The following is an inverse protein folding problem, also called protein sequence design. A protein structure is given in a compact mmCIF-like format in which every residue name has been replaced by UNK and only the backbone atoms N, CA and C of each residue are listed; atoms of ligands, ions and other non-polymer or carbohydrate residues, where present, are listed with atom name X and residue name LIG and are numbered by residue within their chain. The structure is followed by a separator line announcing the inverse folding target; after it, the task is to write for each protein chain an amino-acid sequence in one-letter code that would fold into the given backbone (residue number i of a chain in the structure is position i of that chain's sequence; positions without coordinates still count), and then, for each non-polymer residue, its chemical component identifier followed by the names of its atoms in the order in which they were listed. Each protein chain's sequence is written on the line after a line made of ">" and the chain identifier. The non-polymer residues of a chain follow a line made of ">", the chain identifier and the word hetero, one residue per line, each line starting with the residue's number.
data_IF_622416719487
#
_entry.id   IF_622416719487
#
_cell.length_a   1.000
_cell.length_b   1.000
_cell.length_c   1.000
_cell.angle_alpha   90.00
_cell.angle_beta   90.00
_cell.angle_gamma   90.00
#
_symmetry.space_group_name_H-M   'P 1'
#
loop_
_entity.id
_entity.type
_entity.pdbx_description
1 polymer ?
#
# COMPACT_ATOMS: atom_id res chain seq x y z
N UNK A 1 -3.20 -5.12 18.32
CA UNK A 1 -4.22 -6.04 17.35
C UNK A 1 -2.86 -6.49 16.35
N UNK A 2 -2.63 -7.61 16.60
CA UNK A 2 -0.63 -7.16 15.62
C UNK A 2 -1.21 -7.60 14.02
N UNK A 3 0.06 -6.75 13.22
CA UNK A 3 0.18 -6.70 11.59
C UNK A 3 -0.18 -8.01 10.91
N UNK A 4 -0.21 -8.97 11.29
CA UNK A 4 -0.21 -10.07 10.69
C UNK A 4 -1.79 -10.61 11.29
N UNK A 5 -2.40 -10.06 11.89
CA UNK A 5 -4.14 -10.21 12.48
C UNK A 5 -4.66 -9.12 10.88
N UNK A 6 -4.21 -8.31 10.99
CA UNK A 6 -4.34 -6.88 9.94
C UNK A 6 -4.08 -7.20 8.55
N UNK A 7 -3.10 -7.78 7.73
CA UNK A 7 -2.86 -8.26 6.87
C UNK A 7 -3.72 -9.95 6.51
N UNK A 8 -3.55 -10.52 7.29
CA UNK A 8 -4.75 -11.64 6.87
C UNK A 8 -6.65 -11.29 7.06
N UNK A 9 -6.90 -10.12 8.35
CA UNK A 9 -7.70 -10.27 7.70
C UNK A 9 -8.05 -9.07 6.38
N UNK A 10 -7.31 -8.61 6.39
CA UNK A 10 -7.21 -7.45 4.44
C UNK A 10 -7.16 -8.47 3.17
N UNK A 11 -6.74 -9.51 4.01
CA UNK A 11 -6.58 -10.71 2.40
C UNK A 11 -7.67 -11.63 2.95
N UNK A 12 -8.66 -11.91 3.68
CA UNK A 12 -9.31 -12.59 3.92
C UNK A 12 -11.02 -12.39 3.89
N UNK A 13 -11.11 -10.92 4.61
CA UNK A 13 -11.83 -9.98 3.55
C UNK A 13 -12.61 -9.75 2.63
N UNK A 14 -11.77 -10.15 1.61
CA UNK A 14 -11.56 -10.64 0.49
C UNK A 14 -12.03 -11.81 -0.32
N UNK A 15 -12.54 -12.78 0.46
CA UNK A 15 -12.89 -13.63 0.18
C UNK A 15 -14.26 -14.44 1.10
N UNK A 16 -15.09 -13.36 1.29
CA UNK A 16 -16.15 -14.64 2.13
C UNK A 16 -17.82 -14.01 1.23
N UNK A 17 -17.57 -13.87 0.11
CA UNK A 17 -18.93 -13.13 -0.77
C UNK A 17 -19.01 -13.65 -2.48
N UNK A 18 -18.00 -14.80 -2.68
CA UNK A 18 -18.59 -15.03 -4.03
C UNK A 18 -18.41 -16.97 -3.79
N UNK A 19 -19.52 -17.18 -4.87
CA UNK A 19 -19.25 -19.21 -5.08
C UNK A 19 -18.33 -19.87 -5.42
N UNK A 20 -18.28 -21.27 -4.99
CA UNK A 20 -17.22 -22.21 -5.02
C UNK A 20 -16.31 -22.14 -6.34
N UNK A 21 -15.26 -21.87 -6.90
CA UNK A 21 -14.74 -22.59 -7.88
C UNK A 21 -13.68 -21.53 -8.71
N UNK A 22 -12.59 -20.87 -7.79
CA UNK A 22 -11.42 -20.44 -8.90
C UNK A 22 -10.56 -19.93 -7.63
N UNK A 23 -9.37 -21.18 -7.59
CA UNK A 23 -8.21 -20.88 -7.03
C UNK A 23 -7.64 -19.86 -7.11
N UNK A 24 -6.92 -19.21 -6.21
CA UNK A 24 -6.05 -18.24 -6.27
C UNK A 24 -4.75 -17.92 -7.15
N UNK A 25 -4.57 -19.02 -7.64
CA UNK A 25 -3.53 -19.34 -8.46
C UNK A 25 -3.94 -18.93 -9.63
N UNK A 26 -5.16 -18.34 -10.32
CA UNK A 26 -5.76 -17.80 -11.30
C UNK A 26 -5.69 -16.57 -11.72
N UNK A 27 -5.79 -15.94 -10.59
CA UNK A 27 -5.84 -14.51 -10.39
C UNK A 27 -4.50 -13.76 -10.88
N UNK A 28 -3.36 -14.60 -10.59
CA UNK A 28 -2.08 -13.90 -10.71
C UNK A 28 -1.31 -15.02 -11.73
N UNK A 29 -1.71 -15.76 -12.42
CA UNK A 29 -1.18 -16.76 -13.51
C UNK A 29 -2.47 -16.99 -15.34
N UNK A 30 -3.71 -16.54 -14.50
CA UNK A 30 -5.10 -16.88 -15.71
C UNK A 30 -4.71 -15.84 -16.64
N UNK A 31 -4.93 -16.63 -17.96
CA UNK A 31 -5.30 -15.85 -18.92
C UNK A 31 -6.64 -15.81 -19.29
N UNK A 32 -6.92 -14.31 -18.89
CA UNK A 32 -8.04 -13.71 -19.20
C UNK A 32 -8.42 -13.70 -20.17
N UNK A 33 -9.99 -15.02 -20.43
CA UNK A 33 -10.78 -14.65 -21.34
C UNK A 33 -11.72 -13.35 -21.72
N UNK A 34 -11.91 -12.49 -22.38
CA UNK A 34 -12.11 -11.54 -22.30
C UNK A 34 -13.65 -10.79 -22.03
N UNK A 35 -13.61 -10.65 -21.03
CA UNK A 35 -14.76 -9.92 -20.81
C UNK A 35 -15.39 -8.54 -21.42
N UNK A 36 -16.43 -7.98 -22.32
CA UNK A 36 -16.58 -7.29 -22.80
C UNK A 36 -16.37 -5.90 -22.18
N UNK A 37 -15.94 -5.22 -22.56
CA UNK A 37 -15.41 -4.22 -21.93
C UNK A 37 -16.04 -2.68 -22.15
N UNK A 38 -16.23 -1.87 -21.37
CA UNK A 38 -17.15 -0.78 -21.60
C UNK A 38 -15.71 0.32 -23.00
N UNK A 39 -16.43 1.09 -23.74
CA UNK A 39 -16.17 1.73 -24.95
C UNK A 39 -15.22 2.92 -24.00
N UNK A 40 -14.13 2.48 -24.00
CA UNK A 40 -13.19 3.85 -23.53
C UNK A 40 -12.04 3.15 -22.84
N UNK A 41 -11.94 1.62 -22.30
CA UNK A 41 -11.25 0.99 -21.52
C UNK A 41 -9.69 0.35 -22.20
N UNK A 42 -8.31 1.20 -21.82
CA UNK A 42 -7.33 0.73 -22.81
C UNK A 42 -7.03 -1.11 -22.91
N UNK A 43 -6.71 -1.24 -23.98
CA UNK A 43 -6.04 -2.49 -24.73
C UNK A 43 -4.89 -2.55 -24.51
N UNK A 44 -3.85 -3.75 -24.56
CA UNK A 44 -2.75 -3.84 -24.24
C UNK A 44 -2.02 -3.20 -25.65
N UNK A 45 -2.37 -2.91 -27.33
CA UNK A 45 -2.36 -2.40 -28.18
C UNK A 45 -3.13 -0.80 -28.54
N UNK A 46 -3.20 -0.67 -27.50
CA UNK A 46 -3.75 1.08 -26.60
C UNK A 46 -3.78 1.58 -25.77
N UNK A 47 -2.64 0.94 -24.62
CA UNK A 47 -2.39 1.75 -23.74
C UNK A 47 -1.19 2.40 -24.26
N UNK A 48 -1.67 4.13 -23.37
CA UNK A 48 -0.78 4.92 -23.82
C UNK A 48 1.05 4.29 -23.16
N UNK A 49 2.23 5.10 -23.35
CA UNK A 49 3.46 4.63 -23.36
C UNK A 49 3.33 5.22 -21.61
N UNK A 50 2.85 6.47 -21.36
CA UNK A 50 3.19 6.85 -20.10
C UNK A 50 2.60 5.90 -19.03
N UNK A 51 0.96 5.52 -19.12
CA UNK A 51 0.40 5.09 -18.07
C UNK A 51 1.07 3.68 -18.00
N UNK A 52 1.56 2.87 -19.32
CA UNK A 52 3.02 1.51 -19.00
C UNK A 52 3.58 1.74 -18.28
N UNK A 53 4.47 2.77 -18.32
CA UNK A 53 5.85 2.83 -17.78
C UNK A 53 5.36 2.78 -16.33
N UNK A 54 4.25 4.09 -15.86
CA UNK A 54 3.55 3.99 -14.76
C UNK A 54 3.75 2.66 -13.95
N UNK A 55 2.68 2.14 -14.58
CA UNK A 55 2.20 0.69 -13.84
C UNK A 55 3.42 -0.87 -13.64
N UNK A 56 4.05 -0.24 -14.64
CA UNK A 56 5.64 -0.77 -14.04
C UNK A 56 6.38 -0.59 -13.13
N UNK A 57 6.77 0.73 -13.32
CA UNK A 57 7.31 1.16 -12.02
C UNK A 57 6.73 0.97 -10.88
N UNK A 58 5.21 0.97 -10.79
CA UNK A 58 4.23 0.77 -9.46
C UNK A 58 4.41 -1.02 -8.88
N UNK A 59 4.51 -1.94 -10.39
CA UNK A 59 4.50 -3.24 -10.00
C UNK A 59 6.20 -3.36 -9.07
N UNK A 60 7.25 -2.66 -9.87
CA UNK A 60 8.55 -3.16 -9.48
C UNK A 60 8.86 -2.55 -8.12
N UNK A 61 8.23 -1.30 -7.46
CA UNK A 61 8.30 -0.88 -6.12
C UNK A 61 7.22 -1.72 -5.25
N UNK A 62 6.76 -2.58 -6.00
CA UNK A 62 5.57 -3.23 -4.65
C UNK A 62 6.16 -4.88 -5.03
N UNK A 63 7.13 -5.05 -5.92
CA UNK A 63 8.32 -6.27 -5.63
C UNK A 63 9.22 -6.18 -5.01
N UNK A 64 9.65 -5.26 -4.75
CA UNK A 64 10.73 -4.65 -3.63
C UNK A 64 10.46 -4.24 -2.85
N UNK A 65 9.18 -4.27 -2.25
CA UNK A 65 8.96 -3.57 -0.94
C UNK A 65 8.11 -5.45 -0.49
N UNK A 66 7.34 -6.37 -0.88
CA UNK A 66 7.69 -7.32 -0.98
C UNK A 66 8.90 -8.22 -0.76
N UNK A 67 9.83 -8.21 -1.47
CA UNK A 67 11.14 -8.66 -0.67
C UNK A 67 12.12 -8.10 0.36
N UNK A 68 11.52 -6.69 1.05
CA UNK A 68 11.92 -6.23 2.06
C UNK A 68 11.39 -7.28 3.47
N UNK A 69 12.41 -8.00 4.21
CA UNK A 69 12.04 -8.25 4.92
C UNK A 69 11.30 -7.76 6.42
N UNK A 70 10.45 -7.61 6.68
CA UNK A 70 9.84 -6.13 7.35
C UNK A 70 8.97 -6.65 9.11
N UNK A 71 9.20 -8.09 8.73
CA UNK A 71 8.71 -8.91 10.07
C UNK A 71 8.56 -8.04 11.63
N UNK A 72 9.88 -7.92 12.07
CA UNK A 72 10.38 -6.97 13.21
C UNK A 72 10.34 -6.01 12.60
N UNK A 73 10.18 -5.70 14.73
CA UNK A 73 10.44 -3.80 14.82
C UNK A 73 11.66 -3.11 14.09
N UNK A 74 12.81 -3.36 14.54
CA UNK A 74 14.51 -3.42 14.01
C UNK A 74 14.29 -3.83 12.70
N UNK A 75 13.93 -4.65 12.21
CA UNK A 75 13.90 -4.45 10.79
C UNK A 75 13.01 -3.41 9.71
N UNK A 76 11.99 -3.01 10.12
CA UNK A 76 11.27 -2.00 9.82
C UNK A 76 12.25 -0.47 10.08
N UNK A 77 12.38 -0.75 11.06
CA UNK A 77 13.45 0.53 11.73
C UNK A 77 14.63 0.86 10.96
N UNK A 78 15.56 -0.19 10.57
CA UNK A 78 16.09 -0.44 9.49
C UNK A 78 16.47 0.21 8.36
N UNK A 79 15.10 -0.40 7.25
CA UNK A 79 14.11 -0.32 6.17
C UNK A 79 14.10 0.67 6.17
N UNK A 80 14.08 2.26 6.86
CA UNK A 80 13.36 3.26 6.70
C UNK A 80 14.33 4.04 5.14
N UNK A 81 15.81 3.91 5.41
CA UNK A 81 16.17 4.73 4.14
C UNK A 81 15.50 3.82 2.41
N UNK A 82 15.55 2.62 2.55
CA UNK A 82 15.36 1.56 1.75
C UNK A 82 13.95 2.58 1.05
N UNK A 83 12.92 2.08 2.14
CA UNK A 83 11.68 2.78 1.67
C UNK A 83 11.07 4.19 1.09
N UNK A 84 12.08 5.54 1.74
CA UNK A 84 11.92 6.33 1.45
C UNK A 84 12.58 6.46 -0.21
N UNK A 85 13.61 5.42 -0.81
CA UNK A 85 14.01 5.22 -2.06
C UNK A 85 12.60 4.98 -2.90
N UNK A 86 11.98 3.74 -1.86
CA UNK A 86 10.73 3.19 -2.75
C UNK A 86 9.96 4.38 -3.38
N UNK A 87 9.30 5.05 -2.63
CA UNK A 87 8.86 6.31 -2.69
C UNK A 87 9.19 7.68 -3.85
N UNK A 88 10.90 7.65 -3.95
CA UNK A 88 11.28 8.31 -4.95
C UNK A 88 10.91 7.84 -5.94
N UNK A 89 10.87 6.32 -6.34
CA UNK A 89 10.76 5.32 -7.67
C UNK A 89 9.28 5.85 -8.06
N UNK A 90 8.55 5.55 -7.40
CA UNK A 90 7.33 5.73 -7.15
C UNK A 90 6.33 5.59 -5.58
N UNK A 91 5.13 6.43 -6.00
CA UNK A 91 4.59 6.97 -4.64
C UNK A 91 3.83 5.89 -4.37
N UNK A 92 4.17 4.92 -3.95
CA UNK A 92 3.12 3.72 -3.75
C UNK A 92 2.22 3.76 -2.30
N UNK A 93 1.34 3.00 -2.27
CA UNK A 93 0.24 2.80 -0.86
C UNK A 93 0.94 2.06 0.14
N UNK A 94 0.88 1.25 -0.25
CA UNK A 94 1.33 0.35 0.69
C UNK A 94 3.28 0.62 1.74
N UNK A 95 4.34 1.42 0.24
CA UNK A 95 4.85 2.14 1.13
C UNK A 95 5.06 3.18 1.80
N UNK A 96 3.92 4.44 1.78
CA UNK A 96 3.35 5.16 2.55
C UNK A 96 3.44 4.19 3.86
N UNK A 97 2.56 3.73 4.32
CA UNK A 97 1.64 3.23 5.47
C UNK A 97 2.92 2.44 6.02
N UNK A 98 3.39 1.53 4.90
CA UNK A 98 4.95 0.85 6.17
C UNK A 98 5.76 1.79 6.64
N UNK A 99 6.08 2.70 5.72
CA UNK A 99 7.02 4.15 6.11
C UNK A 99 6.16 4.65 7.23
N UNK A 100 5.17 4.79 7.57
CA UNK A 100 4.47 5.72 8.65
C UNK A 100 4.75 4.91 9.94
N UNK A 101 4.30 3.47 9.73
CA UNK A 101 4.82 2.53 10.98
C UNK A 101 6.58 2.28 10.70
N UNK A 102 7.12 2.23 10.37
CA UNK A 102 8.60 2.38 10.55
C UNK A 102 8.96 3.63 11.74
N UNK A 103 8.22 4.91 11.24
CA UNK A 103 8.55 5.93 11.79
C UNK A 103 8.26 5.56 13.54
N UNK A 104 6.65 5.81 13.82
CA UNK A 104 6.36 5.14 14.82
C UNK A 104 7.28 4.40 15.85
N UNK A 105 7.34 3.01 15.01
CA UNK A 105 8.58 2.46 15.71
C UNK A 105 9.99 3.07 16.12
N UNK A 106 10.43 3.74 15.39
CA UNK A 106 11.44 4.46 15.53
C UNK A 106 11.44 5.75 16.68
N UNK A 107 10.02 5.71 16.80
CA UNK A 107 10.24 7.25 17.77
C UNK A 107 10.21 8.32 16.86
N UNK A 108 9.79 8.45 15.90
CA UNK A 108 10.07 9.73 14.49
C UNK A 108 8.84 10.16 14.28
N UNK A 109 8.16 10.95 15.14
CA UNK A 109 6.64 11.67 15.22
C UNK A 109 6.51 12.66 14.49
N UNK A 110 7.20 13.25 14.01
CA UNK A 110 7.36 14.34 13.32
C UNK A 110 7.63 13.90 11.53
N UNK A 111 7.85 12.79 11.55
CA UNK A 111 8.70 12.35 9.90
C UNK A 111 7.49 11.38 9.65
N UNK A 112 6.28 10.62 10.75
CA UNK A 112 5.21 9.55 10.53
C UNK A 112 3.89 10.59 9.98
N UNK A 113 3.88 11.79 10.76
CA UNK A 113 2.76 12.63 10.27
C UNK A 113 3.29 13.05 9.03
N UNK A 114 4.52 13.81 9.00
CA UNK A 114 5.05 14.19 7.52
C UNK A 114 4.06 13.11 6.30
N UNK A 115 4.98 11.74 6.49
CA UNK A 115 4.71 10.64 5.68
C UNK A 115 3.06 10.55 5.20
N UNK A 116 2.24 10.49 6.73
CA UNK A 116 0.96 10.63 6.03
C UNK A 116 0.36 11.44 5.79
N UNK A 117 0.57 12.92 5.55
CA UNK A 117 0.71 13.79 4.76
C UNK A 117 0.75 14.00 3.53
N UNK A 118 1.76 13.27 3.33
CA UNK A 118 2.54 13.30 2.29
C UNK A 118 1.79 11.96 1.19
N UNK A 119 0.86 10.68 2.18
CA UNK A 119 0.25 10.01 1.59
C UNK A 119 -1.35 10.53 1.42
N UNK A 120 -1.71 11.43 2.08
CA UNK A 120 -2.93 12.16 1.97
C UNK A 120 -2.93 12.87 0.18
N UNK A 121 -1.78 13.89 0.17
CA UNK A 121 -1.98 14.27 -0.93
C UNK A 121 -1.62 13.69 -2.42
N UNK A 122 -0.95 12.45 -1.85
CA UNK A 122 -0.98 11.60 -3.09
C UNK A 122 -2.35 10.96 -3.52
N UNK A 123 -3.31 10.63 -2.19
CA UNK A 123 -4.72 10.37 -2.72
C UNK A 123 -5.51 11.23 -3.34
N UNK A 124 -5.53 12.44 -3.27
CA UNK A 124 -5.56 13.71 -3.97
C UNK A 124 -4.93 14.03 -5.00
N UNK A 125 -3.99 13.67 -5.24
CA UNK A 125 -3.72 13.73 -6.93
C UNK A 125 -4.24 12.49 -7.62
N UNK A 126 -4.18 11.08 -7.35
CA UNK A 126 -4.43 10.23 -8.10
C UNK A 126 -6.51 10.17 -8.66
N UNK A 127 -7.37 10.60 -7.22
CA UNK A 127 -7.84 10.66 -7.60
C UNK A 127 -8.15 11.97 -9.24
N UNK A 128 -7.32 12.52 -9.19
CA UNK A 128 -7.80 13.23 -10.84
C UNK A 128 -7.22 13.13 -11.82
N UNK A 129 -6.59 11.62 -11.59
CA UNK A 129 -5.61 10.81 -12.95
C UNK A 129 -6.19 10.83 -13.93
N UNK A 130 -6.33 10.98 -15.16
CA UNK A 130 -6.64 10.62 -16.05
C UNK A 130 -6.75 8.57 -16.27
N UNK A 131 -5.96 8.19 -15.93
CA UNK A 131 -6.03 6.80 -15.74
C UNK A 131 -6.93 6.26 -14.77
N UNK A 132 -7.78 5.70 -15.26
CA UNK A 132 -8.75 4.46 -14.08
C UNK A 132 -7.86 3.72 -13.41
N UNK A 133 -6.66 3.28 -13.61
CA UNK A 133 -6.08 1.94 -12.72
C UNK A 133 -4.98 3.18 -11.98
N UNK A 134 -4.80 4.16 -12.15
CA UNK A 134 -4.35 5.48 -11.44
C UNK A 134 -5.20 5.46 -10.05
N UNK A 135 -6.12 6.12 -10.58
CA UNK A 135 -7.47 6.46 -9.83
C UNK A 135 -7.76 5.42 -8.70
N UNK A 136 -7.56 4.36 -9.36
CA UNK A 136 -7.92 3.15 -8.37
C UNK A 136 -6.71 2.70 -6.68
N UNK A 137 -5.64 3.84 -7.25
CA UNK A 137 -5.58 3.33 -5.84
C UNK A 137 -5.68 4.66 -4.97
N UNK A 138 -6.85 5.15 -4.94
CA UNK A 138 -7.29 6.09 -4.13
C UNK A 138 -7.80 5.30 -2.99
N UNK A 139 -8.44 4.03 -3.58
CA UNK A 139 -9.55 3.22 -2.53
C UNK A 139 -7.92 2.23 -1.26
N UNK A 140 -6.75 2.68 -2.00
CA UNK A 140 -5.70 1.76 -1.20
C UNK A 140 -4.83 2.59 -0.73
N UNK A 141 -4.97 3.73 -0.37
CA UNK A 141 -4.03 5.25 0.25
C UNK A 141 -5.08 5.66 1.33
N UNK A 142 -4.76 5.34 2.74
CA UNK A 142 -5.55 5.76 3.97
C UNK A 142 -5.58 7.20 3.58
N UNK A 143 -6.89 7.79 4.14
CA UNK A 143 -6.86 9.10 4.53
C UNK A 143 -6.17 9.00 6.52
N UNK A 144 -4.79 9.30 6.15
CA UNK A 144 -4.30 9.59 7.63
C UNK A 144 -4.64 10.77 8.14
N UNK A 145 -5.00 10.64 9.27
CA UNK A 145 -5.43 11.97 10.18
C UNK A 145 -4.10 12.14 10.52
N UNK A 146 -3.91 13.23 11.23
CA UNK A 146 -3.07 13.56 12.59
C UNK A 146 -3.52 12.40 13.97
N UNK A 147 -4.50 12.03 14.06
CA UNK A 147 -5.43 11.60 15.26
C UNK A 147 -4.77 9.93 15.01
N UNK A 148 -4.37 9.22 13.65
CA UNK A 148 -4.54 7.97 12.97
C UNK A 148 -2.82 7.85 14.30
N UNK A 149 -1.93 9.19 13.40
CA UNK A 149 -0.76 8.29 13.60
C UNK A 149 -0.57 8.71 15.70
N UNK A 150 -1.36 9.60 16.00
CA UNK A 150 -1.36 9.21 17.51
C UNK A 150 -1.89 8.46 18.16
N UNK A 151 -2.98 7.53 17.73
CA UNK A 151 -3.46 6.74 17.91
C UNK A 151 -2.55 5.26 18.05
N UNK A 152 -1.84 5.02 17.05
CA UNK A 152 -0.45 4.50 16.90
C UNK A 152 0.70 4.33 17.66
N UNK A 153 1.23 5.89 18.09
CA UNK A 153 1.67 6.74 18.95
C UNK A 153 1.54 5.82 20.43
N UNK A 154 0.36 6.29 20.66
CA UNK A 154 -0.56 5.38 22.10
C UNK A 154 -0.74 3.76 22.37
N UNK A 155 -1.11 3.09 21.06
CA UNK A 155 -1.19 1.91 20.82
C UNK A 155 0.45 1.23 21.40
N UNK A 156 1.28 2.12 21.03
CA UNK A 156 3.24 1.57 20.88
C UNK A 156 3.47 2.16 21.92
N UNK A 157 2.98 3.23 22.64
CA UNK A 157 3.44 3.49 24.17
C UNK A 157 2.94 2.68 24.99
N UNK A 158 1.76 2.25 25.19
CA UNK A 158 1.07 1.31 26.18
C UNK A 158 1.60 -0.18 25.85
N UNK A 159 2.08 -0.48 24.76
CA UNK A 159 2.61 -2.11 24.67
C UNK A 159 3.99 -2.05 25.38
N UNK A 160 4.69 -0.99 25.20
CA UNK A 160 6.35 -1.08 26.41
C UNK A 160 5.88 -0.66 27.71
N UNK A 161 5.18 -0.36 28.23
CA UNK A 161 5.12 -0.23 29.80
C UNK A 161 4.99 -1.79 30.17
N UNK A 162 6.25 -2.07 31.38
CA UNK A 162 6.51 -3.08 31.67
C UNK A 162 5.23 -2.97 32.75
N UNK A 163 4.67 -4.68 32.79
CA UNK A 163 3.79 -4.58 34.41
C UNK A 163 4.85 -4.48 35.40
N UNK A 164 4.56 -3.43 36.07
CA UNK A 164 5.15 -3.39 38.10
C UNK A 164 4.78 -4.34 38.49
#
# INVERSE_FOLDING_TARGET
>A
MGIRHWLRQRTADEGEDSPPHTSIFHSIFGRETPTPRALGEFDQKTYPGELQELLGRRTEVAEDLIEMELLTRDARIAAIPQLRELLRRYPHPLVYETLIHAYVDAGRWDEARGAAFAARERRNEVSRSAYSEIRAEVDRLNEWTPEDVEALRVERESHVAPKL
#
